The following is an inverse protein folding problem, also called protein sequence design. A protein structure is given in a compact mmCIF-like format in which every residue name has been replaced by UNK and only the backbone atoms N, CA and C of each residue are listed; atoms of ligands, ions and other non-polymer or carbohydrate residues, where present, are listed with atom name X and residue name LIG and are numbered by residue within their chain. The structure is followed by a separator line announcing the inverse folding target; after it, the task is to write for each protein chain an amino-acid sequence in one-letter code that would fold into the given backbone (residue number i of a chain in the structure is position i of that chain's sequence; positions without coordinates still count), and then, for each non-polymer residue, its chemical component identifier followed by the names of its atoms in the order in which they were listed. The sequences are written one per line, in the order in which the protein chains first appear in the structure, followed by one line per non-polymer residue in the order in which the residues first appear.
data_IF_987189906434
#
_entry.id   IF_987189906434
#
_cell.length_a   1.000
_cell.length_b   1.000
_cell.length_c   1.000
_cell.angle_alpha   90.00
_cell.angle_beta   90.00
_cell.angle_gamma   90.00
#
_symmetry.space_group_name_H-M   'P 1'
#
loop_
_entity.id
_entity.type
_entity.pdbx_description
1 polymer ?
#
# COMPACT_ATOMS: atom_id res chain seq x y z
N UNK A 1 13.40 -17.69 45.23
CA UNK A 1 14.46 -17.17 44.01
C UNK A 1 14.19 -18.21 42.71
N UNK A 2 13.38 -16.89 41.71
CA UNK A 2 12.95 -17.93 40.18
C UNK A 2 13.74 -17.21 39.17
N UNK A 3 14.28 -18.05 38.37
CA UNK A 3 15.41 -17.24 37.47
C UNK A 3 14.04 -16.74 36.08
N UNK A 4 14.59 -15.35 36.04
CA UNK A 4 13.59 -15.22 34.56
C UNK A 4 14.91 -15.22 33.52
N UNK A 5 14.75 -16.27 33.00
CA UNK A 5 15.70 -15.99 31.56
C UNK A 5 15.72 -14.22 30.28
N UNK A 6 16.87 -13.95 29.88
CA UNK A 6 17.10 -13.12 29.09
C UNK A 6 15.64 -13.13 27.89
N UNK A 7 15.18 -12.18 27.86
CA UNK A 7 14.18 -11.50 26.20
C UNK A 7 14.26 -10.02 26.77
N UNK A 8 15.15 -9.37 26.99
CA UNK A 8 15.21 -7.86 26.15
C UNK A 8 16.47 -8.05 25.52
N UNK A 9 16.47 -8.48 23.62
CA UNK A 9 17.66 -7.72 23.30
C UNK A 9 16.71 -7.25 22.03
N UNK A 10 18.15 -6.13 21.70
CA UNK A 10 17.70 -5.24 20.64
C UNK A 10 18.19 -6.55 19.53
N UNK A 11 17.74 -6.04 18.29
CA UNK A 11 18.39 -7.18 17.10
C UNK A 11 19.45 -5.72 16.19
N UNK A 12 20.21 -6.37 15.24
CA UNK A 12 21.12 -5.95 14.78
C UNK A 12 20.37 -5.12 13.48
N UNK A 13 19.09 -5.16 13.20
CA UNK A 13 18.19 -4.15 12.84
C UNK A 13 17.59 -2.87 13.29
N UNK A 14 17.10 -3.02 14.52
CA UNK A 14 16.58 -2.06 15.26
C UNK A 14 17.69 -0.87 15.26
N UNK A 15 17.30 0.27 14.52
CA UNK A 15 17.97 1.44 14.08
C UNK A 15 17.03 2.55 14.96
N UNK A 16 18.29 3.08 15.61
CA UNK A 16 17.86 4.17 16.84
C UNK A 16 18.38 5.83 15.93
N UNK A 17 17.56 6.69 15.78
CA UNK A 17 17.84 7.78 14.43
C UNK A 17 18.98 8.20 15.51
N UNK A 18 19.57 8.35 14.33
CA UNK A 18 20.77 9.25 14.95
C UNK A 18 21.50 10.91 14.69
N UNK A 19 20.36 11.55 14.37
CA UNK A 19 20.36 12.72 14.78
C UNK A 19 18.73 13.16 14.93
N UNK A 20 18.51 12.95 16.50
CA UNK A 20 17.52 13.92 16.71
C UNK A 20 17.37 15.20 16.93
N UNK A 21 16.96 16.37 16.02
CA UNK A 21 17.25 17.71 16.15
C UNK A 21 15.89 18.25 16.65
N UNK A 22 15.88 18.67 17.90
CA UNK A 22 15.29 19.35 18.56
C UNK A 22 15.55 20.49 18.40
N UNK A 23 14.78 21.21 17.89
CA UNK A 23 14.05 22.62 17.42
C UNK A 23 13.17 23.14 18.37
N UNK A 24 13.59 24.07 19.72
CA UNK A 24 12.76 25.10 20.09
C UNK A 24 12.36 26.25 19.71
N UNK A 25 11.21 26.00 19.01
CA UNK A 25 10.75 27.15 18.50
C UNK A 25 9.86 27.59 20.30
N UNK A 26 10.98 28.86 20.39
CA UNK A 26 10.32 29.92 21.34
C UNK A 26 8.94 30.65 20.94
N UNK A 27 8.15 29.74 21.78
CA UNK A 27 6.70 31.12 21.52
C UNK A 27 5.91 30.52 22.78
N UNK A 28 6.39 31.47 24.00
CA UNK A 28 5.49 31.89 25.45
C UNK A 28 4.82 30.36 25.88
N UNK A 29 5.06 30.12 27.01
CA UNK A 29 4.13 29.53 28.17
C UNK A 29 2.91 28.95 27.57
N UNK A 30 2.99 27.75 27.35
CA UNK A 30 1.97 26.75 28.46
C UNK A 30 1.98 25.74 27.65
N UNK A 31 2.36 24.91 27.82
CA UNK A 31 2.74 22.99 26.86
C UNK A 31 3.43 23.57 26.31
N UNK A 32 4.28 22.84 26.37
CA UNK A 32 5.57 22.30 25.37
C UNK A 32 5.22 21.24 24.67
N UNK A 33 4.53 21.46 23.19
CA UNK A 33 4.34 20.36 22.67
C UNK A 33 5.57 19.85 21.88
N UNK A 34 5.81 19.08 22.34
CA UNK A 34 6.72 17.59 21.64
C UNK A 34 5.65 17.09 19.64
N UNK A 35 6.13 17.35 18.93
CA UNK A 35 5.98 17.75 17.82
C UNK A 35 7.28 16.82 17.44
N UNK A 36 6.98 15.29 17.38
CA UNK A 36 8.00 14.47 16.77
C UNK A 36 7.39 15.06 14.60
N UNK A 37 8.67 15.55 14.38
CA UNK A 37 8.83 15.72 12.71
C UNK A 37 8.63 14.21 11.95
N UNK A 38 7.64 14.00 12.22
CA UNK A 38 7.23 12.55 11.40
C UNK A 38 6.95 12.98 9.77
N UNK A 39 7.48 12.65 8.96
CA UNK A 39 6.78 12.81 7.33
C UNK A 39 5.28 12.31 7.58
N UNK A 40 4.30 12.62 8.11
CA UNK A 40 3.52 11.97 7.99
C UNK A 40 2.53 11.67 6.25
N UNK A 41 2.13 10.47 6.43
CA UNK A 41 1.54 10.16 4.78
C UNK A 41 0.34 10.31 4.88
N UNK A 42 -0.88 10.60 5.55
CA UNK A 42 -2.01 11.17 5.38
C UNK A 42 -2.25 12.73 6.20
N UNK A 43 -2.86 13.76 5.08
CA UNK A 43 -3.16 15.06 6.47
C UNK A 43 -4.42 14.74 7.39
N UNK A 44 -4.44 15.20 8.36
CA UNK A 44 -5.51 14.55 9.13
C UNK A 44 -6.90 14.70 9.14
N UNK A 45 -7.07 15.68 7.82
CA UNK A 45 -8.35 15.72 6.98
C UNK A 45 -9.50 14.58 6.11
N UNK A 46 -7.95 13.79 5.59
CA UNK A 46 -8.51 13.16 4.69
C UNK A 46 -8.55 11.65 5.69
N UNK A 47 -7.52 12.00 6.82
CA UNK A 47 -7.85 10.23 7.65
C UNK A 47 -10.04 10.02 8.21
N UNK A 48 -9.63 8.75 7.58
CA UNK A 48 -11.17 7.82 8.12
C UNK A 48 -10.15 6.90 9.42
N UNK A 49 -10.19 6.96 10.34
CA UNK A 49 -10.05 6.14 10.59
C UNK A 49 -11.06 4.96 11.33
N UNK A 50 -11.00 3.30 11.56
CA UNK A 50 -11.81 2.63 11.98
C UNK A 50 -10.71 1.45 12.89
N UNK A 51 -11.90 1.66 14.11
CA UNK A 51 -11.23 0.41 15.34
C UNK A 51 -11.93 -0.70 15.31
N UNK A 52 -11.36 -1.79 15.56
CA UNK A 52 -12.44 -3.09 15.66
C UNK A 52 -11.21 -3.90 16.90
N UNK A 53 -11.66 -4.51 17.76
CA UNK A 53 -11.64 -5.41 18.61
C UNK A 53 -11.58 -7.00 18.42
N UNK A 54 -10.73 -7.77 18.68
CA UNK A 54 -11.18 -9.14 18.09
C UNK A 54 -10.35 -10.19 19.18
N UNK A 55 -10.92 -11.42 19.51
CA UNK A 55 -10.37 -12.38 20.40
C UNK A 55 -11.28 -12.29 21.75
N UNK A 56 -10.13 -12.79 22.73
CA UNK A 56 -11.02 -12.37 24.01
C UNK A 56 -10.97 -11.34 24.69
N UNK A 57 -11.62 -11.44 25.92
CA UNK A 57 -11.68 -10.02 26.82
C UNK A 57 -10.41 -10.17 27.53
N UNK A 58 -9.36 -9.36 27.43
CA UNK A 58 -8.10 -8.87 28.12
C UNK A 58 -8.56 -7.57 28.92
N UNK A 59 -8.15 -7.62 30.35
CA UNK A 59 -8.21 -6.23 30.74
C UNK A 59 -6.95 -4.70 29.85
N UNK A 60 -7.59 -4.21 29.88
CA UNK A 60 -7.52 -3.11 28.92
C UNK A 60 -7.29 -2.91 28.25
N UNK A 61 -7.95 -3.37 26.91
CA UNK A 61 -8.57 -3.44 25.47
C UNK A 61 -9.61 -1.54 25.75
N UNK A 62 -10.38 -1.52 26.59
CA UNK A 62 -10.65 0.23 26.56
C UNK A 62 -9.53 1.18 26.83
N UNK A 63 -8.48 0.47 27.58
CA UNK A 63 -7.35 1.86 27.82
C UNK A 63 -6.50 2.08 26.26
N UNK A 64 -6.59 0.86 25.40
CA UNK A 64 -6.09 0.71 23.96
C UNK A 64 -7.01 1.65 23.19
N UNK A 65 -8.18 1.32 23.38
CA UNK A 65 -9.21 2.31 22.63
C UNK A 65 -8.77 4.02 22.48
N UNK A 66 -9.12 4.18 24.07
CA UNK A 66 -8.71 5.36 24.25
C UNK A 66 -7.68 6.36 24.34
N UNK A 67 -6.69 5.42 23.97
CA UNK A 67 -5.66 6.45 23.40
C UNK A 67 -5.06 6.25 22.47
N UNK A 68 -5.83 5.71 21.56
CA UNK A 68 -5.90 5.15 19.90
C UNK A 68 -6.95 6.64 19.83
N UNK A 69 -8.01 7.01 20.46
CA UNK A 69 -9.00 7.87 19.95
C UNK A 69 -8.46 9.48 20.40
N UNK A 70 -8.23 9.16 21.52
CA UNK A 70 -7.50 10.46 22.05
C UNK A 70 -6.31 10.99 21.53
N UNK A 71 -5.24 9.92 20.83
CA UNK A 71 -4.04 10.35 20.15
C UNK A 71 -4.32 11.04 18.54
N UNK A 72 -5.32 10.40 17.86
CA UNK A 72 -6.06 10.41 16.93
C UNK A 72 -6.72 12.06 17.11
N UNK A 73 -7.23 12.33 17.86
CA UNK A 73 -8.05 13.52 18.17
C UNK A 73 -7.64 14.80 18.46
N UNK A 74 -6.64 14.40 19.37
CA UNK A 74 -5.81 15.79 20.34
C UNK A 74 -4.35 16.20 19.57
N UNK A 75 -3.68 14.96 19.29
CA UNK A 75 -2.28 15.28 19.02
C UNK A 75 -2.20 15.56 17.10
N UNK A 76 -2.90 14.61 16.24
CA UNK A 76 -3.02 14.56 15.33
C UNK A 76 -4.60 15.56 14.37
N UNK A 77 -5.72 15.64 15.15
CA UNK A 77 -6.95 16.55 14.95
C UNK A 77 -7.64 16.25 13.60
N UNK A 78 -7.57 14.70 13.80
CA UNK A 78 -8.74 13.85 13.30
C UNK A 78 -9.67 13.59 13.30
N UNK A 79 -11.03 14.16 12.68
CA UNK A 79 -12.17 14.27 13.08
C UNK A 79 -13.24 12.95 12.85
N UNK A 80 -12.63 12.35 12.09
CA UNK A 80 -13.56 11.15 11.32
C UNK A 80 -12.90 9.45 12.46
N UNK A 81 -13.33 9.32 13.18
CA UNK A 81 -13.16 7.61 13.95
C UNK A 81 -14.22 6.91 14.19
N UNK A 82 -14.35 6.12 13.90
CA UNK A 82 -15.30 4.90 14.02
C UNK A 82 -14.89 3.54 14.53
N UNK A 83 -15.66 3.29 15.22
CA UNK A 83 -15.45 1.93 15.92
C UNK A 83 -16.53 1.05 14.90
N UNK A 84 -16.07 -0.47 14.81
CA UNK A 84 -16.68 -1.56 14.66
C UNK A 84 -17.47 -2.17 15.87
N UNK A 85 -18.87 -1.92 15.92
CA UNK A 85 -19.46 -2.38 17.42
C UNK A 85 -19.91 -3.94 16.54
N UNK A 86 -19.17 -5.11 17.92
CA UNK A 86 -19.71 -6.36 17.49
C UNK A 86 -21.34 -6.49 18.73
N UNK A 87 -22.47 -6.45 18.19
CA UNK A 87 -23.49 -6.94 18.92
C UNK A 87 -23.38 -8.43 18.79
N UNK A 88 -23.84 -8.98 20.25
CA UNK A 88 -24.14 -10.33 20.49
C UNK A 88 -25.52 -10.57 20.99
N UNK A 89 -26.24 -10.58 20.08
CA UNK A 89 -27.56 -11.09 19.82
C UNK A 89 -28.18 -11.89 20.53
N UNK A 90 -28.70 -12.35 22.03
CA UNK A 90 -28.60 -13.40 22.46
C UNK A 90 -30.15 -14.28 22.64
N UNK A 91 -30.87 -12.94 21.45
CA UNK A 91 -32.41 -13.43 21.43
C UNK A 91 -32.17 -14.74 19.91
N UNK A 92 -31.29 -15.64 19.44
CA UNK A 92 -31.52 -16.08 18.03
C UNK A 92 -30.65 -16.67 17.38
N UNK A 93 -30.52 -18.36 17.23
CA UNK A 93 -29.38 -18.89 16.74
C UNK A 93 -28.72 -19.01 15.86
N UNK A 94 -28.45 -17.72 15.21
CA UNK A 94 -27.90 -16.93 14.19
C UNK A 94 -26.65 -16.14 14.35
N UNK A 95 -25.56 -16.36 14.53
CA UNK A 95 -24.95 -15.28 14.62
C UNK A 95 -24.47 -14.46 13.22
N UNK A 96 -25.59 -14.16 12.66
CA UNK A 96 -25.38 -12.46 12.12
C UNK A 96 -24.67 -11.30 12.43
N UNK A 97 -23.99 -10.85 12.55
CA UNK A 97 -23.12 -10.09 13.27
C UNK A 97 -23.36 -8.87 12.70
N UNK A 98 -24.49 -7.78 12.88
CA UNK A 98 -24.65 -6.51 12.40
C UNK A 98 -23.95 -5.83 12.86
N UNK A 99 -23.16 -5.66 11.77
CA UNK A 99 -22.05 -4.77 12.03
C UNK A 99 -22.25 -3.36 11.99
N UNK A 100 -22.41 -2.65 13.24
CA UNK A 100 -22.53 -0.67 13.30
C UNK A 100 -21.36 -0.33 13.29
N UNK A 101 -21.32 0.78 12.25
CA UNK A 101 -19.99 1.61 12.87
C UNK A 101 -20.72 2.91 14.02
N UNK A 102 -19.90 2.79 15.03
CA UNK A 102 -20.38 4.11 16.05
C UNK A 102 -19.26 4.47 15.82
N UNK A 103 -19.89 6.03 15.87
CA UNK A 103 -18.66 7.48 15.79
C UNK A 103 -17.92 7.35 16.91
N UNK A 104 -16.84 7.44 17.55
CA UNK A 104 -16.04 7.80 18.82
C UNK A 104 -15.48 8.77 19.14
N UNK A 105 -15.97 9.95 19.47
CA UNK A 105 -15.38 10.66 20.02
C UNK A 105 -14.82 10.81 21.34
N UNK A 106 -14.32 12.05 21.32
CA UNK A 106 -13.24 11.93 22.85
C UNK A 106 -13.76 12.03 24.17
N UNK A 107 -14.58 12.63 24.19
CA UNK A 107 -15.63 12.57 25.46
C UNK A 107 -16.71 11.62 25.29
N UNK A 108 -16.67 10.42 24.56
CA UNK A 108 -17.26 8.78 24.80
C UNK A 108 -15.82 8.53 25.28
N UNK A 109 -15.28 8.21 24.89
CA UNK A 109 -13.97 7.53 25.55
C UNK A 109 -13.15 7.83 26.96
N UNK A 110 -13.38 9.24 27.28
CA UNK A 110 -12.72 9.27 28.48
C UNK A 110 -12.86 8.39 29.56
N UNK A 111 -13.85 7.48 30.09
CA UNK A 111 -13.95 6.93 31.26
C UNK A 111 -14.13 5.90 30.91
N UNK A 112 -13.53 5.14 29.64
CA UNK A 112 -13.90 3.72 29.35
C UNK A 112 -12.80 2.87 29.67
N UNK A 113 -11.50 3.22 30.15
CA UNK A 113 -10.40 2.82 30.78
C UNK A 113 -10.93 2.80 32.28
N UNK A 114 -11.80 2.87 32.89
CA UNK A 114 -12.21 2.30 34.19
C UNK A 114 -12.99 1.14 33.94
N UNK A 115 -13.58 0.86 33.12
CA UNK A 115 -14.72 -0.05 32.72
C UNK A 115 -13.88 -1.70 32.08
N UNK A 116 -13.98 -2.78 32.11
CA UNK A 116 -13.57 -4.03 32.23
C UNK A 116 -14.05 -4.11 30.63
N UNK A 117 -13.67 -4.83 29.75
CA UNK A 117 -13.94 -5.69 28.91
C UNK A 117 -13.71 -5.19 27.51
N UNK A 118 -14.53 -4.58 26.60
CA UNK A 118 -14.25 -3.60 25.26
C UNK A 118 -15.60 -3.22 25.24
N UNK A 119 -15.37 -1.68 25.03
CA UNK A 119 -17.00 -0.69 24.78
C UNK A 119 -17.32 -1.50 23.18
N UNK A 120 -16.36 -1.50 22.42
CA UNK A 120 -16.84 -2.45 21.13
C UNK A 120 -17.66 -3.87 20.91
N UNK A 121 -17.47 -4.23 21.73
CA UNK A 121 -17.41 -5.93 21.85
C UNK A 121 -16.09 -6.71 21.26
N UNK A 122 -16.21 -8.18 21.39
CA UNK A 122 -15.50 -8.87 20.42
C UNK A 122 -16.13 -9.88 19.99
N UNK A 123 -15.43 -10.32 18.58
CA UNK A 123 -16.03 -11.78 18.41
C UNK A 123 -14.58 -12.78 18.01
N UNK A 124 -14.90 -13.86 17.93
CA UNK A 124 -14.00 -15.45 17.84
C UNK A 124 -14.60 -16.14 16.53
N UNK A 125 -14.04 -16.06 15.10
CA UNK A 125 -14.34 -17.00 14.19
C UNK A 125 -13.68 -16.66 12.77
N UNK A 126 -13.48 -17.24 12.35
CA UNK A 126 -13.17 -17.05 10.65
C UNK A 126 -13.33 -15.94 10.29
N UNK A 127 -12.73 -15.18 9.17
CA UNK A 127 -12.67 -14.07 8.42
C UNK A 127 -12.62 -14.16 6.87
N UNK A 128 -13.69 -13.86 6.13
CA UNK A 128 -13.54 -13.23 4.79
C UNK A 128 -12.90 -12.49 4.69
N UNK A 129 -11.26 -12.13 4.23
CA UNK A 129 -10.95 -11.22 3.64
C UNK A 129 -11.31 -10.23 2.79
N UNK A 130 -11.74 -10.86 1.74
CA UNK A 130 -12.65 -10.60 0.59
C UNK A 130 -13.29 -9.71 1.24
N UNK A 131 -14.47 -10.06 1.76
CA UNK A 131 -15.56 -9.56 2.23
C UNK A 131 -15.30 -8.18 3.07
N UNK A 132 -14.33 -8.02 3.91
CA UNK A 132 -13.73 -7.33 4.95
C UNK A 132 -13.05 -5.85 4.00
N UNK A 133 -12.23 -6.50 2.78
CA UNK A 133 -11.24 -5.11 2.08
C UNK A 133 -12.10 -4.49 1.25
N UNK A 134 -14.07 -5.50 0.89
CA UNK A 134 -14.45 -4.69 0.15
C UNK A 134 -15.51 -3.70 1.36
N UNK A 135 -15.55 -4.02 2.17
CA UNK A 135 -16.30 -3.21 3.34
C UNK A 135 -15.34 -2.33 3.74
N UNK A 136 -14.38 -1.86 3.34
CA UNK A 136 -13.23 -0.81 4.17
C UNK A 136 -13.23 -0.02 2.59
N UNK A 137 -12.83 -0.68 1.63
CA UNK A 137 -13.19 -0.30 0.26
C UNK A 137 -14.42 1.00 0.37
N UNK A 138 -15.62 0.22 0.04
CA UNK A 138 -17.02 0.61 -0.35
C UNK A 138 -17.46 2.08 1.01
N UNK A 139 -16.48 1.88 2.16
CA UNK A 139 -16.45 3.01 3.59
C UNK A 139 -15.36 3.94 3.15
N UNK A 140 -14.60 4.08 2.61
CA UNK A 140 -14.02 4.91 2.03
C UNK A 140 -12.58 4.85 3.23
N UNK A 141 -12.30 3.75 4.15
CA UNK A 141 -11.55 3.53 5.36
C UNK A 141 -9.95 3.64 5.48
N UNK A 142 -9.59 4.73 5.46
CA UNK A 142 -8.04 5.03 5.06
C UNK A 142 -6.72 4.20 6.23
N UNK A 143 -7.43 3.99 7.42
CA UNK A 143 -6.92 3.76 8.75
C UNK A 143 -7.22 2.63 9.20
N UNK A 144 -7.10 1.34 9.41
CA UNK A 144 -7.35 0.61 10.12
C UNK A 144 -6.88 -0.10 11.52
N UNK A 145 -7.49 0.16 12.73
CA UNK A 145 -6.53 -0.30 13.65
C UNK A 145 -7.54 -1.70 14.47
N UNK A 146 -6.61 -2.64 13.98
CA UNK A 146 -6.92 -3.81 14.71
C UNK A 146 -6.40 -4.28 15.71
N UNK A 147 -7.02 -4.42 16.77
CA UNK A 147 -6.60 -4.86 18.50
C UNK A 147 -7.22 -6.11 18.57
N UNK A 148 -5.83 -6.99 18.83
CA UNK A 148 -6.28 -8.43 19.76
C UNK A 148 -4.86 -9.31 19.72
N UNK A 149 -4.85 -10.18 19.53
CA UNK A 149 -3.98 -11.23 20.04
C UNK A 149 -2.96 -12.07 18.67
N UNK A 150 -2.12 -13.16 18.95
CA UNK A 150 -1.86 -13.64 17.41
C UNK A 150 -2.65 -13.84 16.74
N UNK A 151 -3.88 -14.54 16.91
CA UNK A 151 -4.98 -15.34 15.76
C UNK A 151 -5.09 -13.99 15.06
N UNK A 152 -5.15 -12.68 15.64
CA UNK A 152 -6.32 -11.31 15.24
C UNK A 152 -4.64 -10.81 13.97
N UNK A 153 -3.37 -10.73 14.78
CA UNK A 153 -2.78 -9.96 14.07
C UNK A 153 -2.21 -11.17 12.59
N UNK A 154 -2.57 -12.32 12.85
CA UNK A 154 -2.27 -13.03 11.53
C UNK A 154 -3.42 -12.86 10.19
N UNK A 155 -4.71 -12.30 10.90
CA UNK A 155 -5.79 -12.13 10.51
C UNK A 155 -5.11 -10.72 9.20
N UNK A 156 -4.81 -9.75 10.16
CA UNK A 156 -4.80 -8.18 9.89
C UNK A 156 -3.41 -8.62 8.88
N UNK A 157 -2.35 -9.47 9.06
CA UNK A 157 -1.46 -9.37 7.69
C UNK A 157 -2.34 -10.06 6.38
N UNK A 158 -2.77 -10.94 6.83
CA UNK A 158 -4.01 -11.33 5.01
C UNK A 158 -4.21 -10.78 4.98
N UNK A 159 -5.37 -9.61 5.52
CA UNK A 159 -6.02 -8.48 5.23
C UNK A 159 -5.25 -7.86 4.62
N UNK A 160 -3.76 -7.48 5.22
CA UNK A 160 -3.07 -6.64 4.66
C UNK A 160 -2.30 -7.05 2.89
N UNK A 161 -2.27 -8.32 2.88
CA UNK A 161 -2.00 -8.88 1.78
C UNK A 161 -2.50 -8.63 0.67
N UNK A 162 -4.07 -9.40 1.33
CA UNK A 162 -5.08 -8.65 0.02
C UNK A 162 -5.72 -7.52 -0.59
N UNK A 163 -5.41 -6.19 0.58
CA UNK A 163 -5.60 -5.20 0.15
C UNK A 163 -4.22 -4.49 -0.66
N UNK A 164 -3.08 -5.02 -0.34
CA UNK A 164 -1.86 -4.59 -1.38
C UNK A 164 -1.91 -5.40 -2.36
N UNK A 165 -2.40 -6.57 -2.70
CA UNK A 165 -3.05 -6.89 -4.05
C UNK A 165 -3.80 -6.35 -4.60
N UNK A 166 -5.13 -5.75 -4.20
CA UNK A 166 -6.64 -5.26 -4.59
C UNK A 166 -6.20 -3.62 -4.89
N UNK A 167 -5.29 -2.68 -4.31
CA UNK A 167 -5.39 -1.71 -4.20
C UNK A 167 -5.18 -1.12 -6.05
N UNK A 168 -5.59 -0.83 -6.38
CA UNK A 168 -5.24 -0.37 -7.61
C UNK A 168 -4.69 -1.39 -8.82
N UNK A 169 -4.52 -2.75 -8.47
CA UNK A 169 -4.35 -4.10 -9.12
C UNK A 169 -4.96 -4.16 -10.21
N UNK A 170 -5.96 -4.72 -10.18
CA UNK A 170 -7.05 -5.33 -10.57
C UNK A 170 -7.55 -4.09 -12.12
N UNK A 171 -7.61 -2.72 -11.14
CA UNK A 171 -8.30 -1.51 -12.04
C UNK A 171 -6.65 -1.62 -13.12
N UNK A 172 -5.44 -1.18 -12.74
CA UNK A 172 -4.98 -1.08 -13.66
C UNK A 172 -4.25 -2.95 -14.37
N UNK A 173 -4.80 -3.59 -14.28
CA UNK A 173 -5.16 -5.10 -15.11
C UNK A 173 -6.24 -4.45 -15.92
N UNK A 174 -6.92 -4.40 -15.89
CA UNK A 174 -8.37 -3.87 -16.52
C UNK A 174 -7.81 -2.51 -17.56
N UNK A 175 -7.19 -1.75 -17.00
CA UNK A 175 -6.47 -0.86 -17.90
C UNK A 175 -5.33 -1.48 -19.01
N UNK A 176 -4.97 -2.04 -18.34
CA UNK A 176 -3.79 -2.38 -19.12
C UNK A 176 -4.03 -3.20 -20.23
N UNK A 177 -5.14 -4.02 -20.42
CA UNK A 177 -5.70 -4.91 -21.33
C UNK A 177 -6.17 -4.39 -21.96
N UNK A 178 -7.39 -2.96 -21.78
CA UNK A 178 -7.72 -2.23 -22.79
C UNK A 178 -6.53 -1.60 -23.60
N UNK A 179 -5.43 -1.11 -23.17
CA UNK A 179 -4.72 -0.44 -23.72
C UNK A 179 -3.81 -1.82 -24.46
N UNK A 180 -3.29 -3.04 -24.01
CA UNK A 180 -2.86 -3.53 -25.19
C UNK A 180 -4.01 -4.48 -26.26
N UNK A 181 -5.29 -5.03 -25.76
CA UNK A 181 -6.27 -4.81 -26.84
C UNK A 181 -6.19 -3.91 -27.68
N UNK A 182 -6.04 -2.44 -27.68
CA UNK A 182 -6.25 -1.28 -28.46
C UNK A 182 -5.34 -1.48 -29.70
N UNK A 183 -3.79 -2.08 -29.15
CA UNK A 183 -2.22 -2.11 -29.49
C UNK A 183 -2.27 -3.12 -30.67
N UNK A 184 -2.91 -4.28 -30.23
CA UNK A 184 -3.23 -5.24 -30.89
C UNK A 184 -3.95 -5.37 -32.15
N UNK A 185 -5.32 -4.24 -32.27
CA UNK A 185 -6.11 -4.48 -33.14
C UNK A 185 -5.27 -3.74 -34.65
N UNK A 186 -4.73 -2.33 -33.96
CA UNK A 186 -3.71 -1.42 -34.68
C UNK A 186 -2.38 -2.09 -35.21
N UNK A 187 -1.81 -3.05 -34.77
CA UNK A 187 -0.67 -3.89 -35.07
C UNK A 187 -1.06 -5.13 -36.04
N UNK A 188 -2.10 -5.67 -35.68
CA UNK A 188 -2.64 -6.37 -36.82
C UNK A 188 -3.36 -5.95 -38.32
N UNK A 189 -3.40 -4.62 -38.10
CA UNK A 189 -3.89 -4.03 -39.01
C UNK A 189 -2.89 -3.44 -40.33
N UNK A 190 -1.45 -3.24 -39.82
CA UNK A 190 -0.56 -3.53 -40.99
C UNK A 190 0.45 -4.48 -41.02
N UNK A 191 1.08 -4.62 -42.26
CA UNK A 191 2.26 -5.89 -42.10
C UNK A 191 2.96 -4.80 -41.36
N UNK A 192 3.82 -6.30 -40.80
CA UNK A 192 4.57 -5.74 -39.93
C UNK A 192 4.70 -4.81 -39.10
N UNK A 193 3.49 -5.10 -38.80
CA UNK A 193 2.82 -3.75 -37.19
C UNK A 193 3.27 -4.02 -35.87
N UNK A 194 3.55 -3.51 -35.52
CA UNK A 194 4.59 -3.55 -34.05
C UNK A 194 4.17 -2.43 -32.89
N UNK A 195 2.86 -3.00 -31.99
CA UNK A 195 2.45 -2.07 -31.19
C UNK A 195 3.10 -1.79 -29.73
N UNK A 196 3.96 -1.31 -29.10
CA UNK A 196 4.36 -0.72 -28.28
C UNK A 196 3.46 -0.27 -27.23
N UNK A 197 3.51 -1.06 -26.07
CA UNK A 197 2.63 -0.63 -24.83
C UNK A 197 3.47 -0.14 -23.61
N UNK A 198 3.59 0.68 -23.02
CA UNK A 198 4.12 1.14 -21.68
C UNK A 198 3.08 0.53 -20.43
N UNK A 199 3.82 -0.12 -19.64
CA UNK A 199 2.70 -0.19 -18.27
C UNK A 199 3.37 -0.06 -17.15
N UNK A 200 2.68 0.24 -16.19
CA UNK A 200 3.27 0.04 -14.77
C UNK A 200 4.25 -1.06 -14.32
N UNK A 201 5.53 -1.09 -13.62
CA UNK A 201 6.28 -1.92 -12.74
C UNK A 201 7.82 -1.53 -13.15
N UNK A 202 8.43 -3.00 -12.77
CA UNK A 202 10.39 -2.71 -13.06
C UNK A 202 10.21 -4.37 -13.46
N UNK A 203 10.78 -4.68 -14.54
CA UNK A 203 11.44 -6.05 -15.17
C UNK A 203 12.52 -5.87 -15.79
N UNK A 204 13.70 -6.65 -15.34
CA UNK A 204 15.16 -6.90 -16.02
C UNK A 204 14.58 -7.33 -17.59
N UNK A 205 15.05 -7.20 -18.63
CA UNK A 205 15.29 -7.64 -19.59
C UNK A 205 17.05 -7.51 -20.28
N UNK A 206 17.06 -8.17 -21.86
CA UNK A 206 18.27 -8.04 -22.67
C UNK A 206 17.57 -7.97 -23.80
N UNK A 207 18.14 -6.93 -24.65
CA UNK A 207 18.02 -6.67 -26.16
C UNK A 207 18.75 -7.75 -26.81
N UNK A 208 19.64 -8.24 -27.03
CA UNK A 208 20.62 -9.42 -27.82
C UNK A 208 21.39 -10.30 -27.21
N UNK A 209 21.62 -11.16 -27.85
CA UNK A 209 22.04 -12.57 -27.53
C UNK A 209 20.74 -13.46 -28.12
N UNK A 210 21.16 -14.98 -27.27
CA UNK A 210 20.32 -16.13 -27.79
C UNK A 210 18.58 -15.61 -26.78
N UNK A 211 17.81 -15.79 -27.35
CA UNK A 211 16.68 -15.27 -26.42
C UNK A 211 16.35 -13.90 -25.91
N UNK A 212 16.89 -13.51 -26.80
CA UNK A 212 17.09 -11.59 -26.67
C UNK A 212 15.82 -11.10 -27.30
N UNK A 213 15.36 -9.90 -27.09
CA UNK A 213 14.28 -9.28 -27.25
C UNK A 213 14.23 -9.31 -28.75
N UNK A 214 15.35 -8.82 -29.42
CA UNK A 214 15.17 -8.44 -31.15
C UNK A 214 15.04 -9.92 -31.43
N UNK A 215 15.63 -11.24 -31.61
CA UNK A 215 15.58 -12.88 -31.90
C UNK A 215 13.84 -12.75 -31.72
N UNK A 216 13.51 -12.20 -30.70
CA UNK A 216 12.16 -12.45 -30.81
C UNK A 216 11.13 -11.67 -31.81
N UNK A 217 11.22 -10.60 -32.05
CA UNK A 217 10.62 -9.50 -32.77
C UNK A 217 10.57 -10.25 -34.08
N UNK A 218 11.88 -10.35 -34.49
CA UNK A 218 12.39 -11.29 -36.11
C UNK A 218 11.57 -12.68 -36.00
N UNK A 219 11.59 -13.42 -35.25
CA UNK A 219 10.60 -14.49 -35.38
C UNK A 219 8.99 -14.30 -35.36
N UNK A 220 9.04 -13.59 -34.53
CA UNK A 220 7.09 -13.07 -34.33
C UNK A 220 6.75 -12.71 -35.81
N UNK A 221 7.48 -11.57 -36.31
CA UNK A 221 6.87 -10.66 -37.29
C UNK A 221 6.96 -12.02 -38.79
N UNK A 222 7.88 -12.43 -38.90
CA UNK A 222 7.65 -13.96 -39.32
C UNK A 222 6.81 -14.77 -39.90
N UNK A 223 6.03 -15.71 -38.22
CA UNK A 223 5.23 -16.12 -38.51
C UNK A 223 3.73 -15.62 -38.02
N UNK A 224 3.85 -14.71 -37.60
CA UNK A 224 2.50 -13.78 -37.48
C UNK A 224 2.45 -12.76 -38.16
N UNK A 225 3.07 -11.78 -39.15
CA UNK A 225 2.99 -10.49 -39.57
C UNK A 225 2.86 -9.35 -38.75
N UNK A 226 2.83 -9.53 -37.36
CA UNK A 226 2.66 -8.39 -36.27
C UNK A 226 2.97 -8.58 -34.76
N UNK A 227 3.09 -7.99 -34.05
CA UNK A 227 3.71 -7.90 -33.01
C UNK A 227 3.28 -7.04 -31.72
N UNK A 228 2.72 -7.21 -30.50
CA UNK A 228 2.53 -6.34 -29.22
C UNK A 228 3.57 -6.66 -28.31
N UNK A 229 4.51 -5.80 -27.71
CA UNK A 229 5.56 -5.54 -27.00
C UNK A 229 4.47 -4.72 -25.90
N UNK A 230 4.50 -5.10 -24.89
CA UNK A 230 4.41 -5.08 -23.64
C UNK A 230 5.52 -4.58 -22.53
N UNK A 231 6.15 -3.31 -22.41
CA UNK A 231 6.85 -2.71 -21.79
C UNK A 231 6.18 -1.99 -19.95
N UNK A 232 7.65 -2.81 -18.87
CA UNK A 232 7.11 -1.51 -17.81
C UNK A 232 8.03 -0.32 -17.54
N UNK A 233 7.41 0.40 -17.04
CA UNK A 233 8.02 1.86 -17.26
C UNK A 233 9.55 1.76 -16.29
N UNK A 234 10.09 0.88 -15.35
CA UNK A 234 11.18 0.79 -14.98
C UNK A 234 12.32 -0.16 -15.95
N UNK A 235 11.75 -1.07 -16.68
CA UNK A 235 12.32 -2.29 -17.79
C UNK A 235 13.88 -1.80 -18.15
N UNK A 236 14.41 -2.11 -17.73
CA UNK A 236 15.61 -1.96 -18.91
C UNK A 236 16.11 -0.68 -18.48
N UNK A 237 15.98 0.20 -17.62
CA UNK A 237 16.82 1.12 -16.87
C UNK A 237 18.22 1.39 -17.08
N UNK A 238 18.75 0.64 -17.09
CA UNK A 238 19.92 0.14 -17.13
C UNK A 238 20.65 0.43 -18.55
N UNK A 239 20.16 -0.42 -19.83
CA UNK A 239 20.07 -0.69 -20.88
C UNK A 239 19.91 1.39 -20.94
N UNK A 240 19.24 2.23 -20.93
CA UNK A 240 18.92 3.32 -21.17
C UNK A 240 20.33 4.38 -20.63
N UNK A 241 20.78 3.79 -19.75
CA UNK A 241 21.69 5.07 -19.23
C UNK A 241 22.87 4.50 -19.62
N UNK A 242 23.18 3.18 -20.09
CA UNK A 242 24.02 2.67 -20.94
C UNK A 242 24.24 3.50 -22.31
N UNK A 243 23.10 3.52 -22.67
CA UNK A 243 22.75 4.34 -23.76
C UNK A 243 22.94 5.61 -23.82
N UNK A 244 23.12 6.26 -22.60
CA UNK A 244 22.81 7.94 -22.59
C UNK A 244 24.27 8.35 -22.20
N UNK A 245 24.94 7.58 -21.45
CA UNK A 245 26.35 8.00 -21.56
C UNK A 245 27.09 7.97 -22.91
N UNK A 246 26.86 7.56 -23.64
CA UNK A 246 27.49 7.72 -25.15
C UNK A 246 26.84 9.70 -25.52
N UNK A 247 26.06 9.68 -24.60
CA UNK A 247 24.70 11.14 -25.32
C UNK A 247 25.08 12.14 -24.40
N UNK A 248 25.51 12.44 -23.15
CA UNK A 248 25.82 13.54 -22.80
C UNK A 248 25.19 14.42 -22.09
N UNK A 249 23.73 14.29 -21.26
CA UNK A 249 23.04 15.16 -20.53
C UNK A 249 22.79 14.86 -19.28
N UNK A 250 22.93 15.15 -18.52
CA UNK A 250 22.89 15.60 -17.06
C UNK A 250 21.91 16.79 -16.63
N UNK A 251 20.67 16.66 -15.87
CA UNK A 251 19.42 18.15 -14.98
C UNK A 251 20.54 18.20 -14.41
N UNK A 252 20.34 20.18 -14.38
CA UNK A 252 20.56 20.91 -13.39
C UNK A 252 20.49 20.26 -11.92
N UNK A 253 19.66 19.11 -11.50
CA UNK A 253 19.84 18.90 -10.56
C UNK A 253 19.91 17.56 -9.74
N UNK A 254 20.38 16.76 -10.11
CA UNK A 254 21.81 15.80 -10.11
C UNK A 254 20.56 14.64 -9.64
N UNK A 255 19.01 14.58 -10.10
CA UNK A 255 18.15 13.37 -10.02
C UNK A 255 18.46 12.73 -11.10
N UNK A 256 18.32 11.34 -11.10
CA UNK A 256 18.20 10.68 -12.74
C UNK A 256 16.96 10.63 -13.04
N UNK A 257 16.52 11.75 -14.36
CA UNK A 257 15.50 11.41 -14.96
C UNK A 257 15.45 10.23 -15.62
N UNK A 258 14.30 9.59 -15.11
CA UNK A 258 13.68 8.27 -16.15
C UNK A 258 13.66 8.83 -17.15
N UNK A 259 14.12 8.29 -18.04
CA UNK A 259 13.51 8.48 -19.73
C UNK A 259 12.66 7.88 -19.79
N UNK A 260 11.62 8.02 -21.09
CA UNK A 260 10.67 7.08 -21.73
C UNK A 260 11.18 5.76 -21.81
N UNK A 261 11.10 4.57 -21.66
CA UNK A 261 11.56 3.61 -22.26
C UNK A 261 10.56 2.67 -23.60
N UNK A 262 9.99 3.55 -23.12
CA UNK A 262 8.36 3.12 -24.69
C UNK A 262 9.31 4.01 -25.94
N UNK A 263 9.33 4.92 -25.46
CA UNK A 263 10.06 6.07 -26.64
C UNK A 263 11.06 5.07 -26.92
N UNK A 264 11.98 4.91 -26.03
CA UNK A 264 13.53 4.63 -26.65
C UNK A 264 13.74 3.40 -27.02
N UNK A 265 12.68 2.28 -26.93
CA UNK A 265 12.77 1.27 -27.23
C UNK A 265 12.00 1.22 -28.81
N UNK A 266 11.02 1.82 -29.05
CA UNK A 266 10.29 2.08 -30.96
C UNK A 266 11.50 2.80 -31.41
N UNK A 267 12.46 3.83 -31.08
CA UNK A 267 13.58 3.94 -31.92
C UNK A 267 14.14 3.13 -32.14
N UNK A 268 14.85 1.95 -30.96
CA UNK A 268 15.94 1.23 -31.92
C UNK A 268 15.21 0.07 -32.42
N UNK A 269 14.03 0.04 -32.69
CA UNK A 269 13.40 -1.22 -33.17
C UNK A 269 13.12 0.03 -34.60
N UNK A 270 12.94 1.01 -34.66
CA UNK A 270 12.75 1.83 -36.22
C UNK A 270 14.23 2.13 -36.96
N UNK A 271 15.17 1.88 -36.12
CA UNK A 271 16.40 1.80 -36.38
C UNK A 271 17.16 0.93 -36.84
N UNK A 272 16.26 -0.47 -36.50
CA UNK A 272 16.45 -1.75 -36.93
C UNK A 272 15.92 -2.17 -37.87
N UNK A 273 14.89 -2.30 -38.19
CA UNK A 273 13.72 -2.67 -39.03
C UNK A 273 14.22 -1.70 -40.89
N UNK A 274 14.51 -0.30 -40.70
CA UNK A 274 15.10 0.04 -42.18
C UNK A 274 16.47 0.07 -42.36
N UNK A 275 17.49 -0.79 -42.02
CA UNK A 275 18.80 -1.45 -41.86
C UNK A 275 18.54 -2.85 -42.49
#
# INVERSE_FOLDING_TARGET
MFPFSRKYFVNEDDTVPQKVSIFCIHHSLESADFYLNLKVYFEPEDVFACIVTCGGLCPGLNTVIREIVCGLSYMYGVKRIVGIKVIIDYLGFTCHSTVSLEPLYSSHVNDIHKRGGTILGTSRGGHDAIKIVDNIQDRGINQVYIIGGDGTQKGASVIFEVIDKSFGFDTAVEEAQRAINAAHVESESVENGIGVVKLMGQSPFYLEGRGGLFEYIEKRLKENGHMVIVVAEGAGQELIADSIRSMGHEDASGNKLLLDVGLWLSQKIKVRSTT
#
